data_IF_536349822524
#
_entry.id   IF_536349822524
#
_cell.length_a   1.000
_cell.length_b   1.000
_cell.length_c   1.000
_cell.angle_alpha   90.00
_cell.angle_beta   90.00
_cell.angle_gamma   90.00
#
_symmetry.space_group_name_H-M   'P 1'
#
loop_
_entity.id
_entity.type
_entity.pdbx_description
1 polymer ?
#
# COMPACT_ATOMS: atom_id res chain seq x y z
N UNK A 1 0.88 -1.57 -85.95
CA UNK A 1 0.29 -2.76 -85.04
C UNK A 1 0.07 -1.71 -83.93
N UNK A 2 -0.75 -1.19 -83.04
CA UNK A 2 -0.11 -0.15 -82.06
C UNK A 2 -0.77 -1.39 -80.23
N UNK A 3 0.07 -1.74 -79.29
CA UNK A 3 -0.32 -2.28 -78.63
C UNK A 3 -0.90 -1.12 -77.16
N UNK A 4 -1.98 -1.28 -76.74
CA UNK A 4 -2.88 -0.58 -76.32
C UNK A 4 -2.51 -0.99 -74.23
N UNK A 5 -1.99 -0.04 -73.96
CA UNK A 5 -1.50 -0.20 -72.48
C UNK A 5 -2.76 -0.62 -71.29
N UNK A 6 -2.48 -1.74 -70.61
CA UNK A 6 -3.36 -2.33 -69.76
C UNK A 6 -3.06 -1.88 -68.25
N UNK A 7 -4.47 -1.14 -67.77
CA UNK A 7 -4.40 -0.37 -66.72
C UNK A 7 -4.29 -1.36 -65.57
N UNK A 8 -2.99 -1.41 -64.81
CA UNK A 8 -2.81 -1.92 -63.49
C UNK A 8 -3.46 -1.51 -62.76
N UNK A 9 -4.68 -2.20 -62.08
CA UNK A 9 -5.87 -1.88 -60.85
C UNK A 9 -4.63 -2.15 -60.18
N UNK A 10 -3.81 -0.76 -59.17
CA UNK A 10 -3.91 -0.70 -58.08
C UNK A 10 -4.69 -1.72 -57.06
N UNK A 11 -4.56 -2.53 -56.47
CA UNK A 11 -5.10 -3.15 -55.28
C UNK A 11 -4.74 -2.52 -53.92
N UNK A 12 -5.53 -1.46 -53.63
CA UNK A 12 -5.54 -0.60 -52.13
C UNK A 12 -6.12 -1.28 -51.11
N UNK A 13 -4.35 -2.11 -51.15
CA UNK A 13 -4.96 -3.11 -49.96
C UNK A 13 -4.79 -2.51 -48.33
N UNK A 14 -6.35 -2.55 -47.99
CA UNK A 14 -6.76 -2.78 -46.31
C UNK A 14 -6.14 -3.10 -45.23
N UNK A 15 -5.04 -4.06 -45.60
CA UNK A 15 -4.27 -5.47 -44.92
C UNK A 15 -3.42 -4.56 -43.69
N UNK A 16 -4.03 -3.45 -43.42
CA UNK A 16 -3.38 -2.88 -42.18
C UNK A 16 -4.36 -1.87 -41.41
N UNK A 17 -5.83 -1.54 -41.82
CA UNK A 17 -6.59 -0.72 -41.19
C UNK A 17 -6.79 -1.68 -39.89
N UNK A 18 -7.12 -3.04 -39.66
CA UNK A 18 -7.32 -4.03 -38.34
C UNK A 18 -6.40 -3.73 -37.21
N UNK A 19 -5.74 -4.11 -38.12
CA UNK A 19 -4.05 -3.61 -36.86
C UNK A 19 -3.87 -2.05 -36.32
N UNK A 20 -4.35 -1.35 -37.14
CA UNK A 20 -4.64 -0.32 -36.11
C UNK A 20 -5.55 -0.02 -35.11
N UNK A 21 -6.87 -0.85 -35.73
CA UNK A 21 -8.01 -0.32 -34.97
C UNK A 21 -8.04 -1.60 -33.64
N UNK A 22 -7.26 -2.71 -33.93
CA UNK A 22 -6.80 -3.44 -33.05
C UNK A 22 -5.92 -2.89 -31.84
N UNK A 23 -4.73 -1.68 -32.22
CA UNK A 23 -4.08 -1.31 -31.37
C UNK A 23 -4.38 -0.32 -30.36
N UNK A 24 -5.78 0.94 -31.32
CA UNK A 24 -6.13 1.41 -30.53
C UNK A 24 -6.57 1.09 -29.15
N UNK A 25 -7.81 -0.34 -29.35
CA UNK A 25 -8.25 -0.81 -28.23
C UNK A 25 -7.59 -1.78 -27.45
N UNK A 26 -6.71 -2.13 -27.51
CA UNK A 26 -5.71 -2.79 -27.06
C UNK A 26 -4.97 -1.75 -26.13
N UNK A 27 -4.77 -0.45 -26.85
CA UNK A 27 -3.74 0.32 -25.73
C UNK A 27 -5.09 1.29 -24.51
N UNK A 28 -6.42 1.09 -24.78
CA UNK A 28 -7.13 1.34 -23.86
C UNK A 28 -7.12 0.57 -23.05
N UNK A 29 -7.53 -0.86 -23.39
CA UNK A 29 -7.65 -2.16 -22.14
C UNK A 29 -6.54 -2.49 -21.45
N UNK A 30 -5.44 -1.91 -21.96
CA UNK A 30 -4.28 -1.98 -21.43
C UNK A 30 -4.14 -0.60 -20.05
N UNK A 31 -4.39 0.25 -20.54
CA UNK A 31 -4.45 1.28 -19.65
C UNK A 31 -5.27 1.15 -18.54
N UNK A 32 -6.65 0.45 -19.08
CA UNK A 32 -7.69 0.46 -17.86
C UNK A 32 -7.57 -0.78 -17.33
N UNK A 33 -6.29 -1.93 -17.49
CA UNK A 33 -5.99 -2.51 -16.44
C UNK A 33 -4.89 -2.52 -15.64
N UNK A 34 -3.95 -1.30 -15.91
CA UNK A 34 -3.20 -0.56 -15.08
C UNK A 34 -3.66 0.06 -14.24
N UNK A 35 -4.67 0.82 -13.96
CA UNK A 35 -5.26 1.80 -13.35
C UNK A 35 -6.30 0.69 -12.48
N UNK A 36 -6.79 -0.73 -13.02
CA UNK A 36 -7.53 -1.53 -11.91
C UNK A 36 -6.20 -2.06 -11.29
N UNK A 37 -4.92 -2.39 -11.42
CA UNK A 37 -4.10 -2.92 -10.78
C UNK A 37 -3.48 -2.15 -9.84
N UNK A 38 -3.81 -0.71 -10.30
CA UNK A 38 -3.20 0.29 -8.75
C UNK A 38 -4.03 0.19 -8.14
N UNK A 39 -5.10 0.38 -8.48
CA UNK A 39 -6.18 1.10 -7.31
C UNK A 39 -6.64 -0.78 -6.29
N UNK A 40 -6.31 -1.70 -6.92
CA UNK A 40 -6.26 -2.95 -6.09
C UNK A 40 -5.24 -2.95 -5.08
N UNK A 41 -4.47 -2.50 -5.48
CA UNK A 41 -2.72 -2.86 -5.23
C UNK A 41 -2.99 -1.74 -3.31
N UNK A 42 -3.47 -0.13 -3.75
CA UNK A 42 -3.92 0.70 -3.05
C UNK A 42 -4.73 0.19 -1.70
N UNK A 43 -6.03 -0.43 -2.34
CA UNK A 43 -6.98 -1.43 -1.28
C UNK A 43 -6.33 -2.42 -0.65
N UNK A 44 -5.38 -3.29 -1.11
CA UNK A 44 -4.51 -3.75 -0.14
C UNK A 44 -3.50 -3.44 0.57
N UNK A 45 -2.96 -2.59 0.79
CA UNK A 45 -2.54 -1.86 1.42
C UNK A 45 -3.31 -0.64 2.89
N UNK A 46 -4.52 -0.29 2.46
CA UNK A 46 -5.37 0.00 3.25
C UNK A 46 -6.08 -1.12 4.23
N UNK A 47 -6.30 -2.02 4.11
CA UNK A 47 -6.22 -3.17 4.50
C UNK A 47 -5.33 -4.08 5.17
N UNK A 48 -3.98 -4.23 4.68
CA UNK A 48 -2.78 -4.92 5.40
C UNK A 48 -2.41 -3.55 6.49
N UNK A 49 -2.65 -2.04 6.11
CA UNK A 49 -2.37 -1.49 7.27
C UNK A 49 -3.28 -1.46 8.77
N UNK A 50 -3.99 -2.02 8.22
CA UNK A 50 -5.58 -1.74 9.43
C UNK A 50 -5.10 -3.18 10.46
N UNK A 51 -4.39 -4.31 9.61
CA UNK A 51 -4.03 -5.48 10.86
C UNK A 51 -3.05 -5.32 11.44
N UNK A 52 -1.77 -4.60 10.01
CA UNK A 52 -0.47 -4.13 11.31
C UNK A 52 -0.92 -3.48 12.26
N UNK A 53 -1.94 -2.75 12.48
CA UNK A 53 -1.76 -1.69 13.27
C UNK A 53 -2.41 -2.47 14.61
N UNK A 54 -3.77 -3.53 14.60
CA UNK A 54 -3.97 -4.07 15.11
C UNK A 54 -3.05 -5.18 16.19
N UNK A 55 -2.23 -5.62 15.03
CA UNK A 55 -0.77 -6.66 15.44
C UNK A 55 0.06 -5.54 16.26
N UNK A 56 0.40 -4.43 15.97
CA UNK A 56 1.15 -3.30 16.79
C UNK A 56 0.68 -3.40 17.73
N UNK A 57 -0.83 -2.63 17.82
CA UNK A 57 -1.17 -2.68 19.32
C UNK A 57 -1.36 -3.80 20.30
N UNK A 58 -1.58 -5.58 19.75
CA UNK A 58 -1.49 -6.55 20.88
C UNK A 58 0.28 -6.69 21.06
N UNK A 59 0.86 -6.54 20.69
CA UNK A 59 2.62 -6.28 20.80
C UNK A 59 2.52 -5.28 21.39
N UNK A 60 1.98 -4.04 21.53
CA UNK A 60 2.55 -2.97 22.49
C UNK A 60 1.80 -3.24 23.77
N UNK A 61 1.04 -3.85 23.69
CA UNK A 61 0.07 -4.13 25.11
C UNK A 61 0.82 -5.04 26.27
N UNK A 62 1.62 -6.02 25.79
CA UNK A 62 2.75 -6.83 26.79
C UNK A 62 3.70 -6.13 25.82
N UNK A 63 4.68 -5.71 25.77
CA UNK A 63 5.70 -5.56 25.41
C UNK A 63 6.17 -4.26 26.30
N UNK A 64 7.48 -3.64 26.85
CA UNK A 64 7.90 -2.57 27.52
C UNK A 64 7.44 -1.85 27.15
N UNK A 65 7.38 -0.08 28.03
CA UNK A 65 6.61 0.83 27.17
C UNK A 65 7.52 1.79 26.18
N UNK A 66 7.21 1.68 25.23
CA UNK A 66 8.15 2.35 23.67
C UNK A 66 9.28 1.70 23.45
N UNK A 67 8.35 0.45 23.82
CA UNK A 67 9.62 -1.02 22.66
C UNK A 67 9.56 -0.80 21.31
N UNK A 68 10.69 -0.59 20.95
CA UNK A 68 11.33 0.03 19.04
C UNK A 68 10.32 -1.61 18.15
N UNK A 69 10.57 -3.10 18.88
CA UNK A 69 9.45 -4.14 18.02
C UNK A 69 8.57 -4.02 17.82
N UNK A 70 7.46 -3.21 18.70
CA UNK A 70 6.24 -2.72 18.13
C UNK A 70 6.55 -1.66 16.79
N UNK A 71 6.95 -1.12 16.35
CA UNK A 71 7.14 -0.33 15.37
C UNK A 71 7.84 -1.29 14.22
N UNK A 72 8.70 -2.08 14.97
CA UNK A 72 9.47 -3.15 13.79
C UNK A 72 8.74 -4.04 12.99
N UNK A 73 7.23 -4.67 14.21
CA UNK A 73 6.50 -5.57 13.72
C UNK A 73 5.45 -4.79 13.00
N UNK A 74 5.26 -3.63 12.85
CA UNK A 74 3.90 -2.80 12.28
C UNK A 74 4.87 -2.56 10.85
N UNK A 75 5.96 -2.52 10.40
CA UNK A 75 6.60 -2.10 9.50
C UNK A 75 7.20 -3.42 8.82
N UNK A 76 7.32 -4.42 9.12
CA UNK A 76 7.73 -5.99 8.44
C UNK A 76 6.19 -6.19 7.76
N UNK A 77 5.05 -6.24 8.54
CA UNK A 77 3.76 -6.49 7.32
C UNK A 77 3.49 -5.25 6.58
N UNK A 78 4.06 -4.17 6.61
CA UNK A 78 4.33 -2.83 5.28
C UNK A 78 5.49 -2.46 4.98
N UNK A 79 6.20 -2.51 4.41
CA UNK A 79 7.81 -2.00 4.38
C UNK A 79 7.03 -0.84 3.90
N UNK A 80 6.39 -0.35 3.18
CA UNK A 80 6.25 1.09 2.84
C UNK A 80 6.22 1.90 3.70
N UNK A 81 5.85 1.81 5.32
CA UNK A 81 5.76 2.60 6.45
C UNK A 81 7.56 2.60 7.08
N UNK A 82 7.79 4.00 7.32
CA UNK A 82 8.40 4.29 8.07
C UNK A 82 8.59 3.94 9.59
N UNK A 83 9.40 3.64 10.54
CA UNK A 83 9.21 3.88 12.15
C UNK A 83 8.31 5.25 12.84
N UNK A 84 8.63 6.52 11.86
CA UNK A 84 8.18 7.77 12.22
C UNK A 84 6.94 8.33 11.56
N UNK A 85 6.22 6.78 10.98
CA UNK A 85 4.86 6.32 10.66
C UNK A 85 4.05 6.21 11.87
N UNK A 86 4.63 5.42 12.42
CA UNK A 86 4.16 4.66 13.46
C UNK A 86 3.84 4.92 14.88
N UNK A 87 3.12 5.66 15.94
CA UNK A 87 2.82 6.34 16.78
C UNK A 87 2.40 5.58 17.86
N UNK A 88 3.06 5.53 19.21
CA UNK A 88 2.26 4.26 20.59
C UNK A 88 2.42 5.66 21.40
N UNK A 89 1.03 5.44 21.94
CA UNK A 89 0.54 6.30 23.05
C UNK A 89 -0.52 5.51 23.61
N UNK A 90 0.01 5.97 25.20
CA UNK A 90 -0.60 5.63 26.07
C UNK A 90 -1.30 6.49 27.26
N UNK A 91 -2.55 5.45 27.89
CA UNK A 91 -3.52 6.39 28.50
C UNK A 91 -4.06 5.37 29.95
N UNK A 92 -4.02 6.63 30.88
CA UNK A 92 -3.73 7.95 30.74
C UNK A 92 -2.90 8.70 31.15
N UNK A 93 -2.29 9.95 30.41
CA UNK A 93 -1.28 10.85 30.41
C UNK A 93 -0.20 10.62 31.55
N UNK A 94 1.21 10.21 30.65
CA UNK A 94 2.26 10.19 31.99
C UNK A 94 2.09 9.16 32.49
N UNK A 95 1.37 8.18 32.72
CA UNK A 95 1.17 6.35 33.17
C UNK A 95 2.41 5.66 33.22
N UNK A 96 2.91 5.17 34.37
CA UNK A 96 3.62 3.97 34.10
C UNK A 96 3.49 2.81 34.22
N UNK A 97 4.22 1.59 33.97
CA UNK A 97 4.07 0.22 33.49
C UNK A 97 2.59 -0.05 34.58
N UNK A 98 2.62 -0.03 35.64
CA UNK A 98 1.58 -0.14 36.64
C UNK A 98 0.11 0.61 36.73
N UNK A 99 0.13 1.54 36.19
CA UNK A 99 -0.87 2.69 35.79
C UNK A 99 -1.41 3.02 34.73
N UNK A 100 -0.94 2.47 33.44
CA UNK A 100 -1.50 2.64 32.37
C UNK A 100 -2.72 2.01 32.28
N UNK A 101 -3.51 2.06 31.55
CA UNK A 101 -4.87 1.83 31.22
C UNK A 101 -5.60 1.15 29.84
N UNK A 102 -4.48 1.65 28.91
CA UNK A 102 -4.82 1.81 27.51
C UNK A 102 -3.30 2.24 26.65
N UNK A 103 -3.47 1.18 25.53
CA UNK A 103 -2.31 1.53 24.85
C UNK A 103 -3.19 1.48 23.36
N UNK A 104 -2.46 2.69 22.70
CA UNK A 104 -3.25 3.14 21.74
C UNK A 104 -1.92 2.77 20.54
N UNK A 105 -2.26 2.23 19.28
CA UNK A 105 -1.07 2.42 18.15
C UNK A 105 -1.77 2.75 16.85
N UNK A 106 -1.55 3.95 16.04
CA UNK A 106 -1.41 4.53 14.87
C UNK A 106 -0.50 4.52 13.91
N UNK A 107 -0.94 5.23 12.81
CA UNK A 107 -0.28 4.36 11.72
C UNK A 107 -0.24 6.11 10.74
N UNK A 108 0.19 7.01 10.43
CA UNK A 108 0.00 8.59 10.33
C UNK A 108 1.02 8.65 8.67
N UNK A 109 0.23 10.00 7.90
CA UNK A 109 1.44 10.47 7.00
C UNK A 109 2.66 9.33 6.37
N UNK A 110 0.98 8.65 5.63
CA UNK A 110 1.76 7.64 4.81
C UNK A 110 1.10 7.62 3.19
N UNK A 111 1.83 7.89 2.05
CA UNK A 111 1.70 8.14 1.14
C UNK A 111 2.42 6.97 -0.05
N UNK A 112 1.17 6.16 -0.28
CA UNK A 112 1.57 5.14 -1.74
C UNK A 112 1.62 5.50 -2.97
N UNK A 113 3.06 5.85 -3.50
CA UNK A 113 3.64 6.20 -4.75
C UNK A 113 2.84 5.25 -5.99
N UNK A 114 1.99 5.35 -6.94
CA UNK A 114 1.49 4.35 -7.81
C UNK A 114 2.36 4.41 -9.11
N UNK A 115 2.25 3.24 -9.47
CA UNK A 115 3.51 3.08 -10.76
C UNK A 115 2.96 3.36 -12.09
N UNK A 116 1.99 4.11 -12.17
CA UNK A 116 1.58 4.66 -13.44
C UNK A 116 2.75 5.53 -14.60
N UNK A 117 2.61 4.83 -15.28
CA UNK A 117 3.58 5.25 -16.14
C UNK A 117 2.96 6.71 -16.86
N UNK A 118 4.03 7.63 -16.97
CA UNK A 118 3.71 9.19 -17.90
C UNK A 118 3.48 10.20 -16.42
N UNK A 119 2.68 9.45 -15.42
CA UNK A 119 1.83 10.37 -14.43
C UNK A 119 2.69 9.74 -13.03
N UNK A 120 3.16 10.56 -11.65
CA UNK A 120 3.47 10.61 -10.53
C UNK A 120 2.03 11.14 -9.62
N UNK A 121 0.81 10.14 -9.92
CA UNK A 121 -0.26 10.14 -8.78
C UNK A 121 -0.05 9.80 -7.50
N UNK A 122 0.44 10.42 -6.23
CA UNK A 122 0.62 9.91 -4.93
C UNK A 122 -1.01 10.28 -3.72
N UNK A 123 -0.87 8.82 -3.76
CA UNK A 123 -2.86 8.33 -2.36
C UNK A 123 -2.52 9.09 -1.77
N UNK A 124 -2.54 9.90 -0.30
CA UNK A 124 -2.39 9.73 0.73
C UNK A 124 -3.41 8.73 1.59
N UNK A 125 -3.04 7.63 2.20
CA UNK A 125 -3.80 6.97 3.10
C UNK A 125 -4.07 7.05 4.65
N UNK A 126 -5.50 7.19 4.47
CA UNK A 126 -6.15 7.58 6.17
C UNK A 126 -5.19 7.10 7.06
N UNK A 127 -5.51 7.98 8.07
CA UNK A 127 -4.67 7.34 9.31
C UNK A 127 -5.43 6.07 10.11
N UNK A 128 -4.76 5.31 10.52
CA UNK A 128 -5.19 3.59 11.13
C UNK A 128 -4.96 4.21 12.50
N UNK A 129 -6.20 3.55 13.55
CA UNK A 129 -5.68 3.58 14.78
C UNK A 129 -6.47 2.27 15.55
N UNK A 130 -5.49 1.82 16.56
CA UNK A 130 -6.39 0.87 17.16
C UNK A 130 -5.79 1.17 18.69
N UNK A 131 -7.06 1.00 19.38
CA UNK A 131 -6.35 1.01 21.15
C UNK A 131 -6.97 -0.36 21.71
N UNK A 132 -5.95 -0.57 22.99
CA UNK A 132 -6.34 -1.83 23.87
C UNK A 132 -6.13 -1.55 25.20
N UNK A 133 -6.59 -2.08 25.64
CA UNK A 133 -6.35 -2.56 27.22
C UNK A 133 -4.90 -2.70 27.58
N UNK A 134 -4.59 -2.75 28.40
CA UNK A 134 -3.33 -2.82 29.07
C UNK A 134 -3.49 -4.56 29.22
N UNK A 135 -2.09 -5.11 29.01
CA UNK A 135 -1.96 -6.45 29.93
C UNK A 135 -0.43 -6.71 30.46
N UNK A 136 0.73 -6.71 30.32
CA UNK A 136 1.84 -6.50 31.39
C UNK A 136 2.80 -5.27 30.77
N UNK A 137 2.57 -4.94 29.93
CA UNK A 137 3.71 -3.58 29.49
C UNK A 137 5.13 -4.11 30.22
N UNK A 138 5.33 -4.95 30.40
CA UNK A 138 6.76 -5.86 30.93
C UNK A 138 7.31 -6.81 30.36
N UNK A 139 8.11 -7.21 29.39
CA UNK A 139 8.46 -8.35 28.59
C UNK A 139 8.91 -9.10 29.36
N UNK A 140 8.41 -10.65 29.62
CA UNK A 140 9.10 -11.66 30.65
C UNK A 140 10.28 -12.53 29.79
N UNK A 141 10.71 -12.30 28.55
CA UNK A 141 11.54 -12.99 27.68
C UNK A 141 13.09 -11.18 27.59
N UNK A 142 12.86 -10.35 28.93
CA UNK A 142 14.01 -9.46 28.33
C UNK A 142 13.94 -9.05 27.05
N UNK A 143 12.82 -8.58 26.23
CA UNK A 143 12.52 -7.95 25.50
C UNK A 143 12.69 -8.25 24.10
N UNK A 144 13.77 -9.86 23.73
CA UNK A 144 14.02 -10.30 22.43
C UNK A 144 12.82 -10.20 21.82
N UNK A 145 11.16 -10.12 21.75
CA UNK A 145 10.57 -10.65 21.03
C UNK A 145 9.70 -8.92 20.93
N UNK A 146 10.47 -8.25 21.50
CA UNK A 146 9.61 -6.80 21.92
C UNK A 146 11.19 -5.52 21.04
N UNK A 147 11.85 -6.28 20.51
CA UNK A 147 13.43 -5.44 20.05
C UNK A 147 13.93 -5.67 18.65
#
# INVERSE_FOLDING_TARGET
>A
MSARPVPLSRRRGQRGSTIVEFGLIASVLVMLLIGIFEFGRVLFYWSTASEAVRLGARTAVVCDVNAAGVAKRVTALLPLLSNANVSVNYSPASCTVNTCAFVTVSVTNVTVKTMIPFMNVSVKMPPFTTTLPRESLTSATGGANCN
#
